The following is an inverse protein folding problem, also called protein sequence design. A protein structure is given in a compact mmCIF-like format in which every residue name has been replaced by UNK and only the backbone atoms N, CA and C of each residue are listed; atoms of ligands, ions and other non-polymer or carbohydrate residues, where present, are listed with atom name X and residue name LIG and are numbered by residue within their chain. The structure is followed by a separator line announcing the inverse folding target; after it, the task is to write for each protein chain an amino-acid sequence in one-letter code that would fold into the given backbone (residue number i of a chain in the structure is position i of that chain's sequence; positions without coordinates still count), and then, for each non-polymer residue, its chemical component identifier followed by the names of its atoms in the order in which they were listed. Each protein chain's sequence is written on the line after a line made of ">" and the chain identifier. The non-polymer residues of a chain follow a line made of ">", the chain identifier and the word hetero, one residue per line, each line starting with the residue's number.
data_IF_265976705177
#
_entry.id   IF_265976705177
#
_cell.length_a   1.000
_cell.length_b   1.000
_cell.length_c   1.000
_cell.angle_alpha   90.00
_cell.angle_beta   90.00
_cell.angle_gamma   90.00
#
_symmetry.space_group_name_H-M   'P 1'
#
loop_
_entity.id
_entity.type
_entity.pdbx_description
1 polymer ?
#
# COMPACT_ATOMS: atom_id res chain seq x y z
N UNK A 1 -27.18 -33.96 -52.89
CA UNK A 1 -25.87 -33.55 -52.75
C UNK A 1 -25.53 -32.67 -51.57
N UNK A 2 -25.51 -33.68 -50.28
CA UNK A 2 -25.18 -32.91 -49.40
C UNK A 2 -24.06 -32.82 -48.77
N UNK A 3 -23.23 -31.29 -48.79
CA UNK A 3 -21.68 -31.18 -48.10
C UNK A 3 -21.76 -30.57 -47.34
N UNK A 4 -21.42 -31.94 -46.51
CA UNK A 4 -20.76 -31.75 -44.86
C UNK A 4 -19.90 -31.03 -44.64
N UNK A 5 -20.09 -29.62 -44.08
CA UNK A 5 -19.13 -28.96 -43.06
C UNK A 5 -18.23 -29.67 -42.13
N UNK A 6 -16.96 -29.80 -42.77
CA UNK A 6 -16.37 -30.20 -41.52
C UNK A 6 -15.75 -29.32 -40.70
N UNK A 7 -17.03 -29.22 -39.41
CA UNK A 7 -16.45 -28.11 -38.15
C UNK A 7 -15.51 -28.48 -37.47
N UNK A 8 -14.27 -27.76 -37.33
CA UNK A 8 -13.08 -28.32 -36.47
C UNK A 8 -13.65 -28.29 -35.04
N UNK A 9 -13.92 -29.61 -34.38
CA UNK A 9 -14.20 -29.59 -33.35
C UNK A 9 -12.90 -28.74 -31.76
N UNK A 10 -13.15 -28.08 -31.80
CA UNK A 10 -12.16 -27.29 -30.70
C UNK A 10 -12.42 -28.46 -29.93
N UNK A 11 -11.49 -29.12 -29.21
CA UNK A 11 -11.20 -30.21 -28.13
C UNK A 11 -11.02 -29.29 -26.39
N UNK A 12 -11.95 -29.30 -26.08
CA UNK A 12 -12.31 -28.05 -24.11
C UNK A 12 -11.14 -28.65 -23.68
N UNK A 13 -10.79 -29.92 -23.20
CA UNK A 13 -9.58 -30.50 -22.72
C UNK A 13 -8.53 -30.13 -22.83
N UNK A 14 -8.05 -29.81 -24.49
CA UNK A 14 -6.78 -29.27 -24.71
C UNK A 14 -6.41 -27.50 -23.71
N UNK A 15 -8.15 -27.00 -24.60
CA UNK A 15 -7.79 -25.74 -24.20
C UNK A 15 -8.08 -25.24 -22.41
N UNK A 16 -8.68 -26.34 -21.77
CA UNK A 16 -8.83 -26.47 -20.53
C UNK A 16 -6.92 -26.61 -19.13
N UNK A 17 -6.29 -27.68 -20.04
CA UNK A 17 -5.00 -28.16 -19.89
C UNK A 17 -3.82 -26.53 -19.91
N UNK A 18 -4.05 -26.30 -20.91
CA UNK A 18 -3.39 -24.97 -21.61
C UNK A 18 -3.70 -24.07 -20.33
N UNK A 19 -5.26 -23.32 -19.96
CA UNK A 19 -5.15 -22.89 -19.35
C UNK A 19 -4.70 -23.00 -17.49
N UNK A 20 -5.07 -23.75 -16.89
CA UNK A 20 -4.90 -24.80 -15.92
C UNK A 20 -3.02 -24.72 -15.93
N UNK A 21 -1.64 -24.64 -17.16
CA UNK A 21 -0.59 -24.56 -16.66
C UNK A 21 -0.31 -23.57 -16.60
N UNK A 22 -0.90 -22.24 -17.33
CA UNK A 22 -0.36 -20.74 -17.33
C UNK A 22 -1.36 -20.25 -16.04
N UNK A 23 -2.17 -20.98 -15.28
CA UNK A 23 -2.44 -20.09 -13.88
C UNK A 23 -1.83 -20.25 -12.94
N UNK A 24 -0.74 -21.72 -13.01
CA UNK A 24 -0.09 -22.08 -12.12
C UNK A 24 1.28 -21.50 -12.32
N UNK A 25 1.15 -20.29 -13.09
CA UNK A 25 2.61 -19.50 -13.41
C UNK A 25 2.38 -18.54 -13.43
N UNK A 26 1.31 -17.85 -12.82
CA UNK A 26 1.05 -16.26 -11.91
C UNK A 26 2.17 -16.09 -11.04
N UNK A 27 2.86 -15.08 -10.96
CA UNK A 27 3.70 -15.46 -10.00
C UNK A 27 2.47 -13.70 -8.90
N UNK A 28 2.20 -14.34 -7.28
CA UNK A 28 1.63 -13.80 -6.93
C UNK A 28 1.63 -12.17 -6.59
N UNK A 29 0.48 -11.32 -7.62
CA UNK A 29 0.30 -10.05 -7.60
C UNK A 29 0.52 -9.44 -5.77
N UNK A 30 1.37 -8.73 -5.59
CA UNK A 30 1.91 -8.27 -4.47
C UNK A 30 0.88 -6.73 -4.43
N UNK A 31 0.13 -6.46 -3.46
CA UNK A 31 -0.65 -5.38 -3.81
C UNK A 31 0.57 -4.33 -3.27
N UNK A 32 0.72 -2.99 -3.64
CA UNK A 32 1.47 -1.87 -3.20
C UNK A 32 0.17 -0.91 -2.55
N UNK A 33 0.22 -0.88 -1.43
CA UNK A 33 -0.28 0.52 -0.97
C UNK A 33 0.41 1.85 -0.40
N UNK A 34 -0.17 3.39 -1.17
CA UNK A 34 0.81 4.43 -0.93
C UNK A 34 0.20 4.75 0.14
N UNK A 35 1.29 5.70 0.77
CA UNK A 35 1.29 5.80 2.74
C UNK A 35 1.43 7.66 2.52
N UNK A 36 0.35 7.89 2.96
CA UNK A 36 0.11 9.74 2.46
C UNK A 36 -0.13 10.05 4.47
N UNK A 37 0.63 11.06 4.50
CA UNK A 37 0.36 12.02 5.75
C UNK A 37 -0.64 12.54 6.12
N UNK A 38 -1.78 12.65 7.02
CA UNK A 38 -3.10 13.24 7.21
C UNK A 38 -3.29 14.21 7.88
N UNK A 39 -2.17 14.12 8.92
CA UNK A 39 -2.00 14.84 10.29
C UNK A 39 -0.88 14.81 10.79
N UNK A 40 -0.58 15.45 11.23
CA UNK A 40 1.01 15.44 12.21
C UNK A 40 0.29 17.02 13.46
N UNK A 41 1.42 16.24 14.69
CA UNK A 41 1.20 17.84 15.77
C UNK A 41 2.54 17.17 16.40
N UNK A 42 2.94 18.67 16.71
CA UNK A 42 4.95 18.22 16.96
C UNK A 42 4.40 18.63 18.29
N UNK A 43 5.04 17.79 19.81
CA UNK A 43 4.69 18.24 21.13
C UNK A 43 6.14 18.88 21.44
N UNK A 44 7.04 18.42 20.95
CA UNK A 44 8.46 18.29 21.35
C UNK A 44 9.68 19.23 20.46
N UNK A 45 10.47 19.80 20.63
CA UNK A 45 11.66 20.11 19.59
C UNK A 45 12.70 20.09 20.64
N UNK A 46 13.86 19.56 19.73
CA UNK A 46 14.93 19.08 20.42
C UNK A 46 16.27 20.64 20.35
N UNK A 47 15.91 20.92 19.26
CA UNK A 47 16.74 22.23 19.34
C UNK A 47 16.68 22.76 20.05
N UNK A 48 18.31 23.15 20.06
CA UNK A 48 18.47 23.89 21.69
C UNK A 48 18.34 25.23 21.55
N UNK A 49 18.69 25.90 20.28
CA UNK A 49 18.97 27.04 19.98
C UNK A 49 18.14 28.35 19.30
N UNK A 50 16.52 27.65 19.18
CA UNK A 50 15.65 29.07 19.08
C UNK A 50 15.93 28.85 17.35
N UNK A 51 16.04 27.69 16.62
CA UNK A 51 15.78 27.70 15.20
C UNK A 51 14.41 27.10 14.94
N UNK A 52 14.22 27.31 13.76
CA UNK A 52 13.02 26.63 13.31
C UNK A 52 13.34 24.85 12.52
N UNK A 53 12.52 23.79 13.80
CA UNK A 53 12.64 22.71 13.64
C UNK A 53 12.90 21.95 11.86
N UNK A 54 13.38 21.28 11.38
CA UNK A 54 13.32 20.55 10.11
C UNK A 54 12.89 19.08 10.53
N UNK A 55 11.75 18.89 10.14
CA UNK A 55 11.31 17.97 10.48
C UNK A 55 11.15 17.06 8.93
N UNK A 56 11.71 15.61 9.16
CA UNK A 56 11.27 14.62 8.26
C UNK A 56 11.27 13.25 8.69
N UNK A 57 10.14 12.71 7.27
CA UNK A 57 9.97 11.29 7.20
C UNK A 57 11.62 10.68 6.48
N UNK A 58 11.31 9.29 7.30
CA UNK A 58 12.28 8.54 6.60
C UNK A 58 11.90 7.28 6.60
N UNK A 59 11.77 6.60 5.61
CA UNK A 59 12.22 4.35 6.18
C UNK A 59 13.33 4.24 5.78
N UNK A 60 13.96 2.86 6.19
CA UNK A 60 14.92 1.90 5.91
C UNK A 60 15.13 1.79 4.57
N UNK A 61 16.08 2.34 4.08
CA UNK A 61 16.66 2.25 2.59
C UNK A 61 15.97 2.90 1.63
N UNK A 62 15.13 3.88 1.78
CA UNK A 62 14.76 5.08 1.36
C UNK A 62 15.14 6.64 1.22
N UNK A 63 14.51 7.46 0.64
CA UNK A 63 15.08 9.08 0.51
C UNK A 63 14.43 9.44 2.14
N UNK A 64 14.75 10.71 2.48
CA UNK A 64 14.08 11.35 3.45
C UNK A 64 13.33 12.37 2.63
N UNK A 65 11.88 12.30 3.40
CA UNK A 65 11.08 13.22 3.24
C UNK A 65 11.39 14.30 4.17
N UNK A 66 11.21 15.36 3.84
CA UNK A 66 11.42 16.60 4.71
C UNK A 66 9.56 17.30 4.91
N UNK A 67 9.52 17.26 5.78
CA UNK A 67 8.30 18.23 5.87
C UNK A 67 8.01 19.91 6.17
N UNK A 68 8.00 20.65 5.33
CA UNK A 68 8.70 21.81 4.84
C UNK A 68 7.89 22.89 5.89
N UNK A 69 6.13 22.27 6.01
CA UNK A 69 5.08 22.69 6.67
C UNK A 69 5.08 22.84 8.05
N UNK A 70 5.72 21.72 8.82
CA UNK A 70 5.51 21.89 9.89
C UNK A 70 6.65 22.10 10.66
N UNK A 71 6.24 23.52 11.52
CA UNK A 71 7.16 24.29 11.67
C UNK A 71 7.00 25.01 12.93
N UNK A 72 5.94 24.87 13.79
CA UNK A 72 5.42 25.09 14.98
C UNK A 72 4.93 24.18 16.06
N UNK A 73 5.57 23.98 17.17
CA UNK A 73 5.27 23.05 17.92
C UNK A 73 3.84 23.39 18.33
N UNK A 74 2.90 22.21 19.15
CA UNK A 74 1.48 22.58 19.15
C UNK A 74 0.50 23.06 18.52
N UNK A 75 0.95 22.61 17.11
CA UNK A 75 0.05 23.22 16.14
C UNK A 75 -0.31 21.52 15.28
N UNK A 76 -1.99 21.77 15.24
CA UNK A 76 -1.91 20.14 14.25
C UNK A 76 -1.97 20.81 12.78
N UNK A 77 -1.16 20.29 11.82
CA UNK A 77 -1.06 20.49 10.47
C UNK A 77 -2.12 19.63 10.00
N UNK A 78 -3.00 19.54 8.82
CA UNK A 78 -3.48 18.66 8.49
C UNK A 78 -3.44 18.58 6.53
N UNK A 79 -3.28 17.67 5.91
CA UNK A 79 -2.76 17.78 5.01
C UNK A 79 -3.58 16.73 3.86
N UNK A 80 -3.71 17.25 2.53
CA UNK A 80 -4.80 16.46 1.41
C UNK A 80 -4.12 14.76 0.81
N UNK A 81 -2.89 15.18 0.96
CA UNK A 81 -2.06 14.04 0.18
C UNK A 81 -1.62 14.40 -1.32
N UNK A 82 -2.06 16.01 -2.15
CA UNK A 82 -1.71 16.76 -2.63
C UNK A 82 -0.27 17.91 -2.82
N UNK A 83 0.12 17.55 -1.61
CA UNK A 83 1.63 18.17 -1.35
C UNK A 83 2.90 17.62 -2.39
N UNK A 84 3.61 18.40 -2.90
CA UNK A 84 4.44 18.26 -3.66
C UNK A 84 6.09 17.08 -3.03
N UNK A 85 5.71 17.33 -2.03
CA UNK A 85 6.40 16.39 -0.79
C UNK A 85 6.25 14.80 -0.52
N UNK A 86 4.57 14.33 -0.90
CA UNK A 86 4.03 13.41 -1.05
C UNK A 86 4.23 12.44 -2.31
N UNK A 87 3.55 10.89 -2.17
CA UNK A 87 3.47 10.45 -0.83
C UNK A 87 4.86 10.01 -0.14
N UNK A 88 4.81 9.96 1.05
CA UNK A 88 5.75 9.45 2.19
C UNK A 88 6.57 8.01 1.84
N UNK A 89 5.47 6.40 1.17
CA UNK A 89 6.31 5.49 1.43
C UNK A 89 5.04 5.16 0.78
N UNK A 90 5.45 3.63 -0.23
CA UNK A 90 4.76 2.31 -0.22
C UNK A 90 4.84 0.98 0.51
N UNK A 91 4.15 0.78 1.02
CA UNK A 91 3.78 -0.87 1.40
C UNK A 91 3.12 -2.02 0.70
N UNK A 92 4.51 -2.68 0.75
CA UNK A 92 3.97 -3.98 0.55
C UNK A 92 3.15 -5.05 1.29
N UNK A 93 2.02 -5.54 0.89
CA UNK A 93 0.89 -5.98 1.78
C UNK A 93 1.64 -6.87 3.23
N UNK A 94 2.45 -7.94 2.72
CA UNK A 94 3.55 -9.01 3.31
C UNK A 94 4.29 -8.19 4.35
N UNK A 95 5.03 -7.48 4.28
CA UNK A 95 5.89 -6.58 4.50
C UNK A 95 6.24 -4.97 5.32
N UNK A 96 6.45 -5.06 6.13
CA UNK A 96 6.50 -3.69 7.23
C UNK A 96 7.63 -3.04 6.70
N UNK A 97 7.88 -1.79 6.94
CA UNK A 97 9.22 -0.57 6.79
C UNK A 97 9.61 -0.41 7.64
N UNK A 98 10.40 -0.24 8.67
CA UNK A 98 11.31 0.45 10.07
C UNK A 98 11.15 1.81 8.99
N UNK A 99 10.19 2.64 9.54
CA UNK A 99 10.30 4.04 9.19
C UNK A 99 10.21 5.12 10.62
N UNK A 100 10.32 6.26 10.75
CA UNK A 100 10.58 7.17 11.59
C UNK A 100 10.27 8.85 11.08
N UNK A 101 10.46 9.45 12.21
CA UNK A 101 10.32 10.67 12.06
C UNK A 101 11.37 11.67 12.66
N UNK A 102 11.85 12.13 12.59
CA UNK A 102 13.50 12.88 12.78
C UNK A 102 13.17 14.10 12.84
N UNK A 103 14.17 15.00 13.95
CA UNK A 103 14.66 16.07 13.68
C UNK A 103 15.78 16.84 13.30
N UNK A 104 15.98 17.31 12.26
CA UNK A 104 17.00 17.68 11.28
C UNK A 104 18.24 18.47 12.47
N UNK A 105 19.44 17.90 12.88
CA UNK A 105 20.26 19.37 13.55
C UNK A 105 21.20 20.03 12.49
N UNK A 106 21.65 21.17 12.76
CA UNK A 106 22.06 22.02 11.88
C UNK A 106 23.50 21.61 12.44
N UNK A 107 23.47 21.33 13.89
CA UNK A 107 24.95 21.40 15.01
C UNK A 107 25.39 20.04 15.36
N UNK A 108 24.22 19.33 15.74
CA UNK A 108 24.50 18.32 16.15
C UNK A 108 24.40 16.86 15.59
N UNK A 109 24.34 15.69 15.28
CA UNK A 109 23.62 14.73 15.17
C UNK A 109 21.95 14.84 15.04
N UNK A 110 21.11 14.36 14.02
CA UNK A 110 19.97 14.88 14.31
C UNK A 110 19.21 13.99 15.36
N UNK A 111 17.91 14.25 15.70
CA UNK A 111 17.43 13.94 17.02
C UNK A 111 16.52 13.12 16.22
N UNK A 112 16.20 12.15 17.35
CA UNK A 112 14.86 10.76 16.34
C UNK A 112 13.67 11.37 17.36
N UNK A 113 12.61 11.43 16.83
CA UNK A 113 11.39 11.47 17.44
C UNK A 113 11.16 9.95 18.07
N UNK A 114 10.74 9.32 16.94
CA UNK A 114 10.51 7.62 17.19
C UNK A 114 11.05 7.31 15.58
N UNK A 115 11.38 5.73 15.96
CA UNK A 115 11.19 4.94 14.86
C UNK A 115 10.34 3.79 14.85
N UNK A 116 9.58 3.20 14.40
CA UNK A 116 8.63 2.02 14.83
C UNK A 116 8.15 1.20 12.91
N UNK A 117 8.05 0.03 13.78
CA UNK A 117 7.15 -0.43 12.22
C UNK A 117 5.74 -0.35 12.20
N UNK A 118 6.11 0.48 10.52
CA UNK A 118 4.87 0.79 9.71
C UNK A 118 4.72 -1.15 9.16
N UNK A 119 3.16 -1.07 9.42
CA UNK A 119 2.72 -2.26 8.40
C UNK A 119 1.46 -1.86 7.69
N UNK A 120 1.24 -2.55 6.45
CA UNK A 120 -0.14 -1.80 5.83
C UNK A 120 -1.04 -3.05 6.49
N UNK A 121 -1.08 -3.69 7.76
CA UNK A 121 -2.06 -4.47 8.55
C UNK A 121 -1.95 -3.35 9.71
N UNK A 122 -1.92 -2.50 9.75
CA UNK A 122 -1.89 -1.69 10.87
C UNK A 122 -3.10 -0.68 10.81
N UNK A 123 -3.37 -0.23 9.12
CA UNK A 123 -4.14 0.65 8.73
C UNK A 123 -5.90 0.26 9.62
N UNK A 124 -6.37 0.71 9.89
CA UNK A 124 -8.19 0.49 9.83
C UNK A 124 -8.75 1.06 9.09
N UNK A 125 -9.63 0.73 8.42
CA UNK A 125 -10.66 1.68 7.24
C UNK A 125 -9.17 2.53 6.39
N UNK A 126 -8.09 2.22 6.36
CA UNK A 126 -7.07 2.86 5.35
C UNK A 126 -6.68 4.10 6.29
N UNK A 127 -6.95 3.76 7.49
CA UNK A 127 -6.18 5.09 8.60
C UNK A 127 -5.19 4.42 9.50
N UNK A 128 -4.11 4.92 9.89
CA UNK A 128 -3.34 4.57 10.96
C UNK A 128 -3.04 5.65 11.91
N UNK A 129 -3.11 5.84 13.40
CA UNK A 129 -2.81 6.87 14.18
C UNK A 129 -1.60 6.34 14.84
N UNK A 130 -0.26 7.12 14.57
CA UNK A 130 0.64 6.89 15.32
C UNK A 130 0.95 7.82 16.52
N UNK A 131 1.65 7.55 17.72
CA UNK A 131 1.40 8.66 18.93
C UNK A 131 2.52 7.88 19.62
N UNK A 132 3.42 9.07 19.66
CA UNK A 132 4.93 9.40 20.57
C UNK A 132 4.61 9.69 21.85
N UNK A 133 3.84 9.48 22.97
CA UNK A 133 3.84 10.16 24.07
C UNK A 133 4.75 11.18 24.61
N UNK A 134 4.63 12.64 24.31
CA UNK A 134 5.38 13.95 24.82
C UNK A 134 6.12 14.55 23.43
N UNK A 135 6.41 13.47 22.38
CA UNK A 135 6.72 13.89 20.90
C UNK A 135 6.14 14.26 20.06
N UNK A 136 4.83 13.21 19.74
CA UNK A 136 4.02 13.76 18.30
C UNK A 136 2.81 13.16 18.60
N UNK A 137 1.95 13.50 17.59
CA UNK A 137 0.69 12.85 17.40
C UNK A 137 0.78 12.57 15.53
N UNK A 138 0.80 11.40 15.40
CA UNK A 138 0.74 11.51 13.70
C UNK A 138 -0.45 10.81 13.37
N UNK A 139 -1.35 10.92 11.94
CA UNK A 139 -1.88 10.38 11.32
C UNK A 139 -1.64 9.85 10.15
N UNK A 140 -1.59 8.38 9.43
CA UNK A 140 -1.42 8.78 8.00
C UNK A 140 -2.48 7.66 7.79
N UNK A 141 -3.13 8.13 6.38
CA UNK A 141 -3.56 7.54 5.43
C UNK A 141 -3.19 6.11 4.35
N UNK A 142 -3.50 5.00 3.84
CA UNK A 142 -3.54 4.21 2.85
C UNK A 142 -5.24 3.57 2.28
N UNK A 143 -5.64 3.85 1.03
CA UNK A 143 -6.63 3.45 1.10
C UNK A 143 -6.39 1.95 0.58
N UNK A 144 -5.59 1.41 0.16
CA UNK A 144 -5.22 0.78 -0.52
C UNK A 144 -4.29 -0.44 0.66
N UNK A 145 -4.31 0.17 1.67
CA UNK A 145 -3.85 -0.75 2.93
C UNK A 145 -4.95 -1.15 4.26
N UNK A 146 -6.04 -2.03 2.96
CA UNK A 146 -6.47 -2.77 4.11
C UNK A 146 -6.35 -4.09 4.68
N UNK A 147 -6.80 -4.16 5.66
CA UNK A 147 -6.34 -5.46 6.61
C UNK A 147 -7.05 -6.56 5.98
N UNK A 148 -6.17 -7.28 5.18
CA UNK A 148 -6.77 -8.17 4.73
C UNK A 148 -6.84 -9.60 5.97
N UNK A 149 -8.11 -9.91 5.93
CA UNK A 149 -8.79 -10.94 6.82
C UNK A 149 -8.21 -12.34 5.93
N UNK A 150 -7.30 -12.59 6.41
CA UNK A 150 -6.75 -13.79 5.56
C UNK A 150 -6.14 -13.15 3.83
N UNK A 151 -4.98 -13.62 3.93
CA UNK A 151 -4.47 -13.25 2.57
C UNK A 151 -5.08 -14.31 1.12
N UNK A 152 -5.96 -13.98 1.22
CA UNK A 152 -6.87 -14.48 0.12
C UNK A 152 -8.01 -13.41 -0.66
N UNK A 153 -7.20 -12.71 -0.76
CA UNK A 153 -8.28 -11.23 -2.37
C UNK A 153 -8.29 -12.60 -3.47
N UNK A 154 -9.65 -13.04 -3.72
CA UNK A 154 -9.96 -13.72 -5.03
C UNK A 154 -9.34 -12.34 -6.27
N UNK A 155 -8.50 -13.09 -6.68
CA UNK A 155 -8.20 -12.32 -7.66
C UNK A 155 -9.33 -12.60 -8.73
N UNK A 156 -10.27 -12.10 -9.44
CA UNK A 156 -11.50 -12.30 -10.35
C UNK A 156 -10.83 -11.86 -11.52
N UNK A 157 -10.05 -13.25 -12.19
CA UNK A 157 -9.62 -12.89 -13.56
C UNK A 157 -10.33 -13.52 -13.88
N UNK A 158 -11.52 -12.47 -14.70
CA UNK A 158 -12.46 -12.22 -15.49
C UNK A 158 -11.42 -12.49 -16.96
N UNK A 159 -11.45 -14.30 -17.08
CA UNK A 159 -10.87 -14.53 -18.40
C UNK A 159 -11.99 -14.70 -19.47
N UNK A 160 -12.39 -13.37 -20.50
CA UNK A 160 -13.17 -13.84 -21.21
C UNK A 160 -12.82 -14.49 -22.41
N UNK A 161 -12.98 -16.23 -22.62
CA UNK A 161 -12.32 -16.75 -23.13
C UNK A 161 -13.91 -16.98 -23.98
N UNK A 162 -13.90 -16.14 -25.19
CA UNK A 162 -15.49 -15.87 -25.91
C UNK A 162 -15.05 -17.23 -27.10
N UNK A 163 -15.67 -17.83 -27.58
CA UNK A 163 -16.20 -18.75 -28.41
C UNK A 163 -18.07 -18.50 -28.14
N UNK A 164 -17.83 -17.72 -29.10
CA UNK A 164 -19.40 -17.77 -30.10
C UNK A 164 -20.78 -17.11 -28.69
N UNK A 165 -20.87 -15.96 -29.25
CA UNK A 165 -22.29 -14.94 -28.26
C UNK A 165 -22.88 -16.12 -28.01
N UNK A 166 -23.07 -16.20 -26.66
CA UNK A 166 -24.30 -16.35 -25.95
C UNK A 166 -24.20 -15.74 -24.50
N UNK A 167 -24.41 -14.90 -23.88
CA UNK A 167 -24.34 -14.20 -22.72
C UNK A 167 -24.80 -15.46 -21.75
N UNK A 168 -23.99 -16.20 -21.33
CA UNK A 168 -24.54 -16.98 -19.73
C UNK A 168 -23.17 -16.77 -18.81
N UNK A 169 -22.95 -15.96 -18.01
CA UNK A 169 -22.43 -15.98 -16.56
C UNK A 169 -22.06 -17.49 -16.01
N UNK A 170 -20.84 -17.77 -16.19
CA UNK A 170 -20.52 -19.03 -15.22
C UNK A 170 -19.89 -18.28 -13.87
N UNK A 171 -20.52 -18.48 -12.84
CA UNK A 171 -20.14 -18.33 -11.70
C UNK A 171 -19.54 -19.19 -11.36
N UNK A 172 -18.16 -19.52 -11.31
CA UNK A 172 -17.05 -20.92 -10.59
C UNK A 172 -17.17 -20.39 -9.44
N UNK A 173 -17.86 -21.05 -8.32
CA UNK A 173 -17.88 -21.57 -7.19
C UNK A 173 -16.74 -21.83 -6.52
N UNK A 174 -15.68 -20.99 -5.90
CA UNK A 174 -14.46 -21.92 -4.76
C UNK A 174 -13.83 -22.95 -5.74
N UNK A 175 -12.80 -22.36 -5.53
CA UNK A 175 -11.20 -23.53 -5.95
C UNK A 175 -10.79 -22.97 -4.53
N UNK A 176 -11.36 -24.26 -3.65
CA UNK A 176 -10.44 -24.66 -2.41
C UNK A 176 -9.38 -25.29 -2.33
N UNK A 177 -8.31 -24.37 -2.01
CA UNK A 177 -6.97 -24.88 -2.23
C UNK A 177 -6.58 -25.05 -0.66
N UNK A 178 -6.47 -26.31 -0.25
CA UNK A 178 -5.65 -26.72 1.29
C UNK A 178 -4.53 -25.91 1.21
#
# INVERSE_FOLDING_TARGET
>A
MQIRRRGKRCRPDLLILLCSILLIWIPEFIAAGTVTLASIEIFKTHEMLNLKPTVYFKCKGENMTTLPDVTEKHVVYNFKGEESWQPLTELLEKKCKRCGIYEHDKIASDDVFDEWELCASDFTDGKYNHVKEGEFNATFLCSDCVPSENGERPVIIALSCCPLGLHSFFWIRDVFLR
#
